data_IF_535337647369
#
_entry.id   IF_535337647369
#
_cell.length_a   1.000
_cell.length_b   1.000
_cell.length_c   1.000
_cell.angle_alpha   90.00
_cell.angle_beta   90.00
_cell.angle_gamma   90.00
#
_symmetry.space_group_name_H-M   'P 1'
#
loop_
_entity.id
_entity.type
_entity.pdbx_description
1 polymer ?
#
# COMPACT_ATOMS: atom_id res chain seq x y z
N UNK A 1 29.13 -1.83 -54.12
CA UNK A 1 29.27 -0.14 -53.41
C UNK A 1 27.82 -0.90 -52.13
N UNK A 2 27.77 -1.39 -51.15
CA UNK A 2 28.18 -1.12 -50.10
C UNK A 2 26.20 -0.73 -49.96
N UNK A 3 25.60 -1.13 -48.86
CA UNK A 3 25.30 -1.53 -47.86
C UNK A 3 24.67 -0.42 -46.62
N UNK A 4 23.21 -0.13 -46.17
CA UNK A 4 22.90 0.81 -45.08
C UNK A 4 21.66 0.87 -45.38
N UNK A 5 20.47 0.64 -44.47
CA UNK A 5 19.91 0.26 -43.23
C UNK A 5 19.22 -0.77 -42.87
N UNK A 6 19.31 -1.69 -42.21
CA UNK A 6 18.22 -2.60 -40.98
C UNK A 6 18.78 -2.07 -39.96
N UNK A 7 18.26 -1.45 -39.27
CA UNK A 7 18.74 -1.49 -37.61
C UNK A 7 17.68 0.27 -37.05
N UNK A 8 16.50 -0.40 -35.95
CA UNK A 8 15.87 -0.04 -35.45
C UNK A 8 14.87 -0.90 -35.11
N UNK A 9 14.89 -2.42 -34.10
CA UNK A 9 14.31 -2.72 -33.53
C UNK A 9 15.03 -3.48 -32.16
N UNK A 10 15.07 -2.74 -31.85
CA UNK A 10 16.04 -3.25 -30.21
C UNK A 10 15.89 -2.21 -29.09
N UNK A 11 15.00 -1.27 -28.95
CA UNK A 11 15.16 -0.52 -28.00
C UNK A 11 13.68 -0.66 -27.40
N UNK A 12 13.09 -2.07 -27.41
CA UNK A 12 12.05 -1.88 -26.12
C UNK A 12 12.15 -3.52 -25.20
N UNK A 13 13.16 -3.94 -24.89
CA UNK A 13 13.25 -4.94 -24.07
C UNK A 13 13.95 -4.49 -23.17
N UNK A 14 14.50 -3.51 -22.44
CA UNK A 14 15.18 -3.36 -21.41
C UNK A 14 15.10 -2.44 -20.43
N UNK A 15 13.81 -1.91 -20.50
CA UNK A 15 13.00 -1.05 -19.47
C UNK A 15 12.40 -2.52 -18.14
N UNK A 16 12.06 -3.35 -18.39
CA UNK A 16 11.63 -4.44 -17.72
C UNK A 16 12.70 -5.30 -17.09
N UNK A 17 14.20 -4.85 -17.04
CA UNK A 17 15.02 -5.68 -16.61
C UNK A 17 15.83 -5.18 -15.45
N UNK A 18 15.39 -3.53 -15.57
CA UNK A 18 16.35 -2.77 -14.54
C UNK A 18 15.56 -2.74 -13.32
N UNK A 19 14.25 -3.35 -13.39
CA UNK A 19 13.28 -3.29 -11.72
C UNK A 19 13.51 -4.36 -10.93
N UNK A 20 14.20 -5.48 -11.55
CA UNK A 20 14.83 -6.91 -10.69
C UNK A 20 15.69 -6.84 -9.95
N UNK A 21 16.99 -5.70 -10.52
CA UNK A 21 18.14 -5.77 -10.01
C UNK A 21 18.23 -4.54 -8.60
N UNK A 22 17.42 -4.55 -8.06
CA UNK A 22 17.32 -3.75 -7.19
C UNK A 22 16.65 -4.00 -5.98
N UNK A 23 16.32 -5.13 -5.63
CA UNK A 23 14.78 -5.83 -4.52
C UNK A 23 16.52 -6.78 -3.88
N UNK A 24 15.94 -6.00 -2.28
CA UNK A 24 16.94 -6.66 -1.48
C UNK A 24 16.54 -8.09 -0.92
N UNK A 25 17.56 -9.09 -1.06
CA UNK A 25 16.56 -10.39 -0.93
C UNK A 25 16.10 -10.95 0.66
N UNK A 26 15.09 -11.63 0.66
CA UNK A 26 14.34 -11.44 1.81
C UNK A 26 15.17 -12.01 2.75
N UNK A 27 14.63 -11.50 4.13
CA UNK A 27 15.66 -11.98 4.99
C UNK A 27 14.16 -12.76 6.51
N UNK A 28 15.68 -12.98 7.32
CA UNK A 28 14.62 -13.46 8.41
C UNK A 28 13.67 -12.50 8.83
N UNK A 29 14.44 -11.34 8.98
CA UNK A 29 13.65 -10.44 10.08
C UNK A 29 12.57 -9.76 8.98
N UNK A 30 12.35 -10.09 8.20
CA UNK A 30 11.12 -9.73 7.26
C UNK A 30 9.87 -10.52 7.61
N UNK A 31 9.80 -11.69 8.64
CA UNK A 31 8.98 -12.44 9.07
C UNK A 31 8.66 -11.63 11.07
N UNK A 32 9.52 -11.07 11.15
CA UNK A 32 9.71 -10.76 12.89
C UNK A 32 8.33 -10.31 12.99
N UNK A 33 7.39 -9.66 12.60
CA UNK A 33 6.19 -9.24 12.64
C UNK A 33 5.13 -9.86 12.61
N UNK A 34 5.34 -11.22 11.59
CA UNK A 34 3.93 -12.21 11.51
C UNK A 34 4.46 -13.13 12.35
N UNK A 35 2.90 -13.73 12.91
CA UNK A 35 2.67 -14.71 13.84
C UNK A 35 2.43 -16.38 12.96
N UNK A 36 3.86 -16.93 12.63
CA UNK A 36 3.95 -17.84 11.74
C UNK A 36 3.54 -19.33 11.89
N UNK A 37 2.63 -19.15 13.33
CA UNK A 37 1.99 -19.70 13.75
C UNK A 37 -0.09 -20.24 13.41
N UNK A 38 0.16 -18.72 13.16
CA UNK A 38 -1.20 -18.41 12.67
C UNK A 38 -1.94 -19.69 11.79
N UNK A 39 -3.05 -20.34 11.93
CA UNK A 39 -3.61 -21.23 10.63
C UNK A 39 -3.89 -20.61 9.62
N UNK A 40 -3.19 -21.64 8.83
CA UNK A 40 -3.21 -21.07 6.77
C UNK A 40 -1.59 -21.01 6.71
N UNK A 41 -1.21 -20.56 7.63
CA UNK A 41 0.61 -20.25 7.71
C UNK A 41 1.41 -21.92 8.04
N UNK A 42 1.06 -22.92 7.85
CA UNK A 42 1.64 -23.94 7.85
C UNK A 42 2.67 -24.20 7.02
N UNK A 43 2.99 -24.02 5.48
CA UNK A 43 3.82 -23.93 4.80
C UNK A 43 4.70 -22.92 4.50
N UNK A 44 4.68 -21.75 5.00
CA UNK A 44 5.27 -20.43 5.13
C UNK A 44 6.04 -20.80 6.07
N UNK A 45 5.88 -21.24 7.38
CA UNK A 45 6.53 -21.42 8.65
C UNK A 45 7.57 -22.56 8.39
N UNK A 46 7.45 -24.00 7.70
CA UNK A 46 7.78 -25.03 7.18
C UNK A 46 8.92 -24.46 6.19
N UNK A 47 8.90 -23.27 5.56
CA UNK A 47 9.71 -22.61 4.60
C UNK A 47 10.82 -21.74 5.27
N UNK A 48 10.13 -21.20 6.28
CA UNK A 48 10.68 -20.51 7.41
C UNK A 48 11.83 -21.27 7.79
N UNK A 49 11.52 -22.38 8.76
CA UNK A 49 12.23 -23.01 9.59
C UNK A 49 13.56 -23.57 8.58
N UNK A 50 13.80 -23.71 7.44
CA UNK A 50 14.23 -24.43 6.61
C UNK A 50 15.10 -23.06 6.05
N UNK A 51 14.92 -22.32 6.49
CA UNK A 51 15.33 -21.01 5.74
C UNK A 51 15.40 -20.29 4.46
N UNK A 52 14.39 -21.20 4.10
CA UNK A 52 14.06 -20.76 2.57
C UNK A 52 13.26 -19.70 2.29
N UNK A 53 13.90 -17.98 2.20
CA UNK A 53 13.00 -17.56 3.49
C UNK A 53 12.32 -16.58 1.43
N UNK A 54 12.54 -16.48 0.83
CA UNK A 54 12.18 -16.35 -0.45
C UNK A 54 10.99 -17.30 -0.76
N UNK A 55 10.91 -18.57 -0.67
CA UNK A 55 9.97 -19.23 -0.58
C UNK A 55 8.61 -19.47 0.29
N UNK A 56 8.83 -18.87 1.76
CA UNK A 56 7.79 -18.59 2.47
C UNK A 56 7.24 -17.44 2.38
N UNK A 57 7.96 -15.94 1.74
CA UNK A 57 7.25 -15.56 1.27
C UNK A 57 6.25 -14.70 0.31
N UNK A 58 6.49 -16.40 -0.67
CA UNK A 58 5.89 -16.92 -2.04
C UNK A 58 4.65 -17.51 -1.28
N UNK A 59 4.69 -18.33 -0.54
CA UNK A 59 3.74 -19.13 -0.10
C UNK A 59 2.90 -18.29 0.88
N UNK A 60 3.72 -16.69 1.84
CA UNK A 60 2.59 -16.17 2.36
C UNK A 60 1.83 -15.20 0.99
N UNK A 61 2.09 -15.48 0.07
CA UNK A 61 1.43 -14.44 -0.86
C UNK A 61 0.07 -15.43 -1.60
N UNK A 62 0.44 -16.35 -1.56
CA UNK A 62 -0.68 -17.72 -2.28
C UNK A 62 -1.48 -17.67 -0.70
N UNK A 63 -0.97 -17.62 0.31
CA UNK A 63 -1.96 -17.74 1.42
C UNK A 63 -3.00 -16.45 1.36
N UNK A 64 -2.10 -15.22 1.32
CA UNK A 64 -3.36 -13.98 1.12
C UNK A 64 -4.53 -13.94 -0.39
N UNK A 65 -3.92 -14.28 -1.26
CA UNK A 65 -4.35 -14.82 -2.37
C UNK A 65 -5.55 -15.66 -2.51
N UNK A 66 -5.61 -16.49 -1.19
CA UNK A 66 -6.75 -17.52 -0.77
C UNK A 66 -7.18 -17.59 -0.01
N UNK A 67 -6.75 -16.67 1.54
CA UNK A 67 -7.93 -16.09 2.31
C UNK A 67 -8.90 -15.68 2.03
N UNK A 68 -10.14 -16.52 2.82
CA UNK A 68 -11.80 -16.49 2.39
C UNK A 68 -12.21 -16.46 3.40
N UNK A 69 -12.19 -16.29 4.72
CA UNK A 69 -12.37 -16.05 6.07
C UNK A 69 -12.24 -14.56 6.77
N UNK A 70 -11.35 -13.46 6.48
CA UNK A 70 -11.63 -12.06 6.44
C UNK A 70 -11.84 -11.37 5.32
N UNK A 71 -12.86 -10.50 5.16
CA UNK A 71 -13.45 -10.16 4.30
C UNK A 71 -13.11 -8.44 4.55
N UNK A 72 -13.02 -7.56 3.95
CA UNK A 72 -13.32 -5.69 3.64
C UNK A 72 -14.65 -6.03 3.36
N UNK A 73 -15.42 -4.55 4.09
CA UNK A 73 -16.75 -4.15 3.53
C UNK A 73 -16.87 -3.98 2.17
N UNK A 74 -15.96 -3.40 1.68
CA UNK A 74 -16.04 -3.00 -0.07
C UNK A 74 -15.22 -3.75 -0.79
N UNK A 75 -14.10 -4.14 -0.53
CA UNK A 75 -13.47 -4.91 -1.62
C UNK A 75 -12.70 -5.67 -1.14
N UNK A 76 -12.78 -7.45 -1.54
CA UNK A 76 -12.95 -8.50 -1.02
C UNK A 76 -11.74 -9.49 -2.70
N UNK A 77 -11.34 -10.25 -2.49
CA UNK A 77 -10.97 -11.43 -3.48
C UNK A 77 -11.96 -11.55 -3.82
N UNK A 78 -11.45 -12.12 -5.39
CA UNK A 78 -13.25 -13.02 -5.79
C UNK A 78 -14.16 -12.11 -6.55
N UNK A 79 -14.24 -10.78 -6.18
CA UNK A 79 -15.31 -9.85 -6.90
C UNK A 79 -14.59 -9.60 -8.05
N UNK A 80 -14.02 -10.11 -8.64
CA UNK A 80 -13.79 -9.64 -10.34
C UNK A 80 -14.37 -8.90 -10.94
N UNK A 81 -15.68 -10.08 -11.14
CA UNK A 81 -16.75 -9.63 -11.89
C UNK A 81 -17.52 -8.27 -11.42
N UNK A 82 -17.56 -8.09 -10.35
CA UNK A 82 -18.40 -6.64 -9.53
C UNK A 82 -17.58 -5.83 -10.67
N UNK A 83 -16.15 -5.72 -11.31
CA UNK A 83 -15.59 -4.28 -11.21
C UNK A 83 -15.29 -4.63 -13.15
N UNK A 84 -14.89 -5.53 -13.64
CA UNK A 84 -14.84 -5.91 -14.66
C UNK A 84 -15.33 -5.20 -15.74
N UNK A 85 -14.86 -4.51 -16.87
CA UNK A 85 -15.48 -3.74 -17.81
C UNK A 85 -16.55 -2.77 -17.00
N UNK A 86 -17.05 -2.39 -16.02
CA UNK A 86 -17.52 -1.29 -15.26
C UNK A 86 -17.30 -0.29 -15.25
N UNK A 87 -17.64 0.93 -15.23
CA UNK A 87 -17.50 2.19 -14.50
C UNK A 87 -17.23 2.05 -13.34
N UNK A 88 -16.03 3.44 -12.82
CA UNK A 88 -15.66 3.64 -11.78
C UNK A 88 -15.71 5.03 -11.11
N UNK A 89 -16.70 5.73 -12.12
CA UNK A 89 -17.06 7.32 -12.22
C UNK A 89 -16.23 7.82 -12.75
N UNK A 90 -16.42 8.84 -13.39
CA UNK A 90 -15.16 10.40 -14.11
C UNK A 90 -14.21 10.60 -13.03
N UNK A 91 -14.77 10.59 -12.20
CA UNK A 91 -13.89 11.19 -10.63
C UNK A 91 -12.51 10.34 -10.37
N UNK A 92 -12.91 9.04 -10.23
CA UNK A 92 -11.71 7.85 -10.03
C UNK A 92 -11.24 7.63 -10.99
N UNK A 93 -12.04 7.98 -12.46
CA UNK A 93 -10.85 7.29 -13.44
C UNK A 93 -9.59 8.76 -13.72
N UNK A 94 -9.93 9.58 -13.64
CA UNK A 94 -9.08 11.03 -13.45
C UNK A 94 -8.52 11.41 -12.47
N UNK A 95 -8.69 10.29 -11.23
CA UNK A 95 -7.58 10.59 -10.51
C UNK A 95 -6.80 9.48 -10.74
N UNK A 96 -7.33 8.42 -10.85
CA UNK A 96 -6.23 7.02 -11.41
C UNK A 96 -5.36 7.10 -12.64
N UNK A 97 -5.65 7.83 -13.72
CA UNK A 97 -5.20 8.13 -14.81
C UNK A 97 -3.87 9.46 -14.52
N UNK A 98 -4.66 10.59 -13.69
CA UNK A 98 -3.76 11.68 -13.53
C UNK A 98 -2.54 10.95 -12.32
N UNK A 99 -2.65 10.07 -11.60
CA UNK A 99 -1.99 9.66 -10.54
C UNK A 99 -0.94 8.71 -11.65
N UNK A 100 -0.90 8.42 -12.51
CA UNK A 100 0.12 7.68 -13.53
C UNK A 100 1.30 8.72 -13.95
N UNK A 101 0.81 9.85 -14.10
CA UNK A 101 1.68 11.16 -14.44
C UNK A 101 2.05 11.99 -13.06
N UNK A 102 1.67 11.21 -11.90
CA UNK A 102 2.33 11.81 -10.58
C UNK A 102 1.43 13.35 -10.60
N UNK A 103 0.39 13.53 -11.16
CA UNK A 103 -0.55 14.90 -10.71
C UNK A 103 -1.22 14.19 -9.35
N UNK A 104 -1.49 14.92 -8.47
CA UNK A 104 -2.04 14.30 -7.43
C UNK A 104 -3.28 15.73 -6.95
N UNK A 105 -4.41 15.11 -6.27
CA UNK A 105 -5.84 15.83 -5.61
C UNK A 105 -5.55 15.38 -4.38
N UNK A 106 -4.76 16.22 -3.48
CA UNK A 106 -5.02 15.89 -1.94
C UNK A 106 -5.95 16.32 -1.62
N UNK A 107 -6.80 17.51 -1.77
CA UNK A 107 -7.37 17.94 -1.51
C UNK A 107 -8.96 18.46 -2.13
N UNK A 108 -9.94 17.90 -1.67
CA UNK A 108 -11.14 18.52 -2.52
C UNK A 108 -11.19 19.31 -2.72
N UNK A 109 -11.13 20.85 -2.39
CA UNK A 109 -10.74 22.14 -2.59
C UNK A 109 -9.82 22.61 -3.37
N UNK A 110 -9.30 21.95 -3.67
CA UNK A 110 -8.35 22.14 -4.90
C UNK A 110 -8.19 21.68 -6.20
N UNK A 111 -7.40 21.69 -7.08
CA UNK A 111 -7.51 20.90 -8.37
C UNK A 111 -6.35 19.63 -8.26
N UNK A 112 -5.85 19.25 -9.11
CA UNK A 112 -4.64 18.72 -9.21
C UNK A 112 -3.13 19.31 -9.33
N UNK A 113 -2.54 18.86 -8.34
CA UNK A 113 -0.98 19.31 -8.99
C UNK A 113 -0.09 18.28 -9.03
N UNK A 114 0.97 18.84 -10.17
CA UNK A 114 2.03 17.77 -10.33
C UNK A 114 3.29 18.03 -9.41
N UNK A 115 3.32 16.72 -8.82
CA UNK A 115 4.35 16.57 -7.67
C UNK A 115 6.07 16.16 -8.45
N UNK A 116 6.34 16.42 -10.21
CA UNK A 116 7.12 15.65 -10.55
C UNK A 116 6.98 14.37 -10.47
N UNK A 117 8.35 14.27 -11.93
CA UNK A 117 8.35 12.85 -12.35
C UNK A 117 8.92 12.06 -10.67
N UNK A 118 10.00 12.95 -10.41
CA UNK A 118 10.57 12.24 -8.91
C UNK A 118 9.63 12.72 -7.82
N UNK A 119 8.66 11.68 -7.52
CA UNK A 119 7.93 12.36 -6.52
C UNK A 119 8.35 13.46 -5.54
N UNK A 120 8.17 14.84 -5.55
CA UNK A 120 8.28 15.40 -4.42
C UNK A 120 7.18 15.26 -2.95
N UNK A 121 7.40 14.11 -2.16
CA UNK A 121 5.89 14.16 -1.01
C UNK A 121 6.01 15.49 -0.24
N UNK A 122 7.28 16.37 -0.09
CA UNK A 122 7.35 17.34 0.86
C UNK A 122 7.17 18.60 -0.15
N UNK A 123 6.37 18.62 -1.72
CA UNK A 123 5.70 19.95 -2.21
C UNK A 123 5.07 20.20 -1.85
N UNK A 124 4.62 21.85 -1.16
CA UNK A 124 3.37 22.39 -0.73
C UNK A 124 3.31 23.46 -1.62
N UNK A 125 2.24 23.10 -2.81
CA UNK A 125 1.81 23.63 -3.95
C UNK A 125 0.91 25.50 -3.52
N UNK A 126 0.29 24.87 -2.29
CA UNK A 126 -0.36 26.14 -1.77
C UNK A 126 -0.12 26.03 -0.70
N UNK A 127 0.45 27.39 0.49
CA UNK A 127 0.38 27.31 1.91
C UNK A 127 -0.23 27.38 2.78
N UNK A 128 -1.22 26.05 2.51
CA UNK A 128 -2.59 25.61 3.51
C UNK A 128 -1.80 24.25 3.91
N UNK A 129 -1.88 23.58 4.80
CA UNK A 129 -1.27 22.73 5.68
C UNK A 129 -2.25 21.37 5.33
N UNK A 130 -3.39 21.53 5.24
CA UNK A 130 -3.97 20.55 5.11
C UNK A 130 -4.07 20.07 3.67
N UNK A 131 -3.38 20.54 2.74
CA UNK A 131 -3.29 20.34 1.21
C UNK A 131 -1.67 19.36 1.62
N UNK A 132 -1.00 19.25 2.30
CA UNK A 132 0.03 18.85 2.75
C UNK A 132 -0.56 17.48 3.70
N UNK A 133 -1.16 17.61 4.45
CA UNK A 133 -1.51 16.55 5.61
C UNK A 133 -2.35 15.60 4.31
N UNK A 134 -3.43 16.49 3.79
CA UNK A 134 -4.12 15.32 3.11
C UNK A 134 -3.17 14.22 1.95
N UNK A 135 -2.10 14.80 1.51
CA UNK A 135 -1.06 14.20 0.60
C UNK A 135 -1.38 13.00 0.99
N UNK A 136 -0.63 12.79 2.17
CA UNK A 136 0.15 11.75 2.80
C UNK A 136 -1.47 10.72 3.25
N UNK A 137 -2.65 11.07 3.20
CA UNK A 137 -3.77 9.80 2.98
C UNK A 137 -3.78 9.30 1.73
N UNK A 138 -2.89 9.72 0.63
CA UNK A 138 -3.10 8.64 -0.54
C UNK A 138 -4.12 8.09 -1.36
N UNK A 139 -5.27 8.93 -0.85
CA UNK A 139 -7.00 8.40 -1.38
C UNK A 139 -6.59 7.75 -3.16
N UNK A 140 -5.73 8.59 -3.91
CA UNK A 140 -5.76 7.94 -5.46
C UNK A 140 -5.96 6.55 -5.42
N UNK A 141 -5.08 5.82 -4.63
CA UNK A 141 -4.65 4.52 -4.78
C UNK A 141 -5.28 3.41 -4.62
N UNK A 142 -6.68 3.59 -4.49
CA UNK A 142 -7.81 3.06 -3.86
C UNK A 142 -8.59 3.38 -5.22
N UNK A 143 -8.27 5.04 -5.72
CA UNK A 143 -8.30 4.93 -7.31
C UNK A 143 -8.24 4.27 -8.65
N UNK A 144 -6.63 4.46 -8.24
CA UNK A 144 -5.80 2.94 -8.99
C UNK A 144 -5.87 1.52 -9.18
N UNK A 145 -6.78 1.29 -8.07
CA UNK A 145 -6.95 -0.16 -8.15
C UNK A 145 -8.50 0.23 -8.31
N UNK A 146 -9.17 0.35 -7.95
CA UNK A 146 -10.64 0.65 -8.99
C UNK A 146 -10.45 0.18 -10.84
N UNK A 147 -9.22 1.26 -10.96
CA UNK A 147 -9.04 1.19 -12.40
C UNK A 147 -8.49 0.21 -12.98
N UNK A 148 -7.79 -0.54 -12.01
CA UNK A 148 -7.07 -1.94 -12.24
C UNK A 148 -8.25 -2.81 -12.29
N UNK A 149 -9.12 -2.81 -11.78
CA UNK A 149 -10.26 -3.60 -11.23
C UNK A 149 -11.24 -4.41 -12.45
N UNK A 150 -10.96 -2.60 -13.27
CA UNK A 150 -12.54 -2.92 -13.82
C UNK A 150 -11.23 -2.76 -15.36
N UNK A 151 -10.52 -2.36 -15.38
CA UNK A 151 -10.09 -2.70 -16.82
C UNK A 151 -8.56 -3.62 -17.45
N UNK A 152 -8.56 -4.35 -15.92
CA UNK A 152 -7.23 -5.36 -16.10
C UNK A 152 -5.83 -4.45 -16.60
N UNK A 153 -6.13 -3.43 -16.65
CA UNK A 153 -4.45 -3.01 -17.05
C UNK A 153 -3.42 -2.45 -16.21
N UNK A 154 -2.36 -3.06 -16.23
CA UNK A 154 -1.04 -3.44 -14.99
C UNK A 154 -0.48 -2.19 -15.01
N UNK A 155 -0.94 -1.13 -15.90
CA UNK A 155 -0.28 0.00 -15.46
C UNK A 155 -0.34 0.59 -13.81
N UNK A 156 -2.02 0.18 -13.75
CA UNK A 156 -2.51 0.98 -12.37
C UNK A 156 -1.31 0.58 -11.58
N UNK A 157 -1.18 -0.87 -11.84
CA UNK A 157 -0.84 -1.73 -10.76
C UNK A 157 0.60 -1.42 -10.32
N UNK A 158 1.22 -1.80 -11.29
CA UNK A 158 2.84 -1.54 -11.32
C UNK A 158 3.05 0.33 -10.84
N UNK A 159 1.99 1.19 -11.62
CA UNK A 159 2.25 2.45 -10.86
C UNK A 159 2.44 2.46 -9.33
N UNK A 160 1.41 1.79 -8.63
CA UNK A 160 0.98 1.80 -7.63
C UNK A 160 2.02 1.27 -6.26
N UNK A 161 2.78 -0.17 -7.29
CA UNK A 161 3.74 -0.33 -6.46
C UNK A 161 5.13 0.39 -5.99
N UNK A 162 4.97 1.54 -7.18
CA UNK A 162 6.22 2.33 -7.67
C UNK A 162 6.35 3.20 -6.38
N UNK A 163 4.79 4.05 -6.40
CA UNK A 163 4.33 5.49 -5.70
C UNK A 163 4.31 4.60 -3.97
N UNK A 164 4.16 3.44 -3.84
CA UNK A 164 4.02 2.56 -2.54
C UNK A 164 5.33 2.79 -2.13
N UNK A 165 6.77 1.92 -2.70
CA UNK A 165 7.99 2.04 -2.40
C UNK A 165 8.54 3.56 -2.05
N UNK A 166 8.06 4.24 -3.18
CA UNK A 166 8.57 5.99 -3.22
C UNK A 166 8.64 6.27 -1.98
N UNK A 167 7.01 6.34 -1.71
CA UNK A 167 6.40 6.99 -0.16
C UNK A 167 7.03 6.26 0.99
N UNK A 168 7.38 4.86 1.09
CA UNK A 168 7.57 4.74 2.13
C UNK A 168 9.67 4.99 2.44
N UNK A 169 10.12 4.84 1.06
CA UNK A 169 11.68 5.11 0.90
C UNK A 169 11.62 6.86 1.74
N UNK A 170 11.07 7.47 0.84
CA UNK A 170 11.09 9.16 1.42
C UNK A 170 10.28 10.11 2.30
N UNK A 171 9.64 8.56 2.92
CA UNK A 171 8.75 9.29 4.17
C UNK A 171 9.11 8.29 5.90
N UNK A 172 10.14 7.71 5.69
CA UNK A 172 10.52 7.16 6.99
C UNK A 172 10.18 7.75 7.69
N UNK A 173 10.16 7.47 9.32
CA UNK A 173 9.35 7.95 10.72
C UNK A 173 10.75 8.05 10.75
N UNK A 174 10.94 9.32 11.20
CA UNK A 174 12.34 10.18 12.06
C UNK A 174 12.80 10.84 11.30
N UNK A 175 12.37 11.15 9.83
CA UNK A 175 13.30 12.16 8.72
C UNK A 175 13.51 12.98 8.54
N UNK A 176 12.58 13.82 9.31
CA UNK A 176 12.96 15.55 10.58
C UNK A 176 11.77 15.31 10.99
N UNK A 177 11.60 16.14 11.59
CA UNK A 177 10.66 17.17 12.92
C UNK A 177 9.42 17.58 11.56
N UNK A 178 9.63 18.20 10.89
CA UNK A 178 8.91 18.60 9.43
C UNK A 178 8.08 17.45 8.83
N UNK A 179 8.58 16.42 8.57
CA UNK A 179 8.02 15.56 7.14
C UNK A 179 6.92 14.35 8.65
N UNK A 180 7.46 14.83 9.73
CA UNK A 180 6.54 13.69 10.76
C UNK A 180 5.49 14.36 11.22
N UNK A 181 5.71 15.83 11.45
CA UNK A 181 4.30 16.29 11.62
C UNK A 181 3.48 16.47 10.26
N UNK A 182 3.62 16.14 9.18
CA UNK A 182 2.88 15.81 8.01
C UNK A 182 2.39 14.57 7.71
N UNK A 183 3.40 13.50 7.14
CA UNK A 183 2.87 12.19 6.86
C UNK A 183 2.85 10.92 8.09
N UNK A 184 3.58 11.48 9.19
CA UNK A 184 3.48 10.77 10.69
C UNK A 184 2.06 11.45 11.20
N UNK A 185 1.19 12.45 11.27
CA UNK A 185 0.61 12.92 12.21
C UNK A 185 -0.67 11.44 12.35
N UNK A 186 -1.33 11.03 14.03
CA UNK A 186 -2.26 10.11 13.82
C UNK A 186 -3.29 9.84 12.94
N UNK A 187 -3.70 10.94 12.93
CA UNK A 187 -5.16 11.25 11.73
C UNK A 187 -5.04 10.61 10.33
N UNK A 188 -3.35 11.13 9.44
CA UNK A 188 -3.02 10.82 8.43
C UNK A 188 -2.39 9.20 8.24
N UNK A 189 -2.03 8.50 9.82
CA UNK A 189 -1.56 7.17 9.82
C UNK A 189 -2.48 6.63 9.71
N UNK A 190 -3.96 6.92 10.39
CA UNK A 190 -4.95 6.25 10.70
C UNK A 190 -6.02 6.24 9.28
N UNK A 191 -5.78 7.29 8.59
CA UNK A 191 -6.23 6.74 7.16
C UNK A 191 -5.91 6.36 6.10
N UNK A 192 -4.56 5.94 6.47
CA UNK A 192 -3.72 5.47 5.31
C UNK A 192 -3.70 3.67 5.93
N UNK A 193 -3.83 3.42 7.77
CA UNK A 193 -4.07 1.85 8.33
C UNK A 193 -5.68 1.65 7.92
N UNK A 194 -6.82 2.23 7.61
CA UNK A 194 -8.14 2.13 7.03
C UNK A 194 -7.71 1.89 5.31
N UNK A 195 -7.52 2.53 4.76
CA UNK A 195 -7.81 2.81 3.43
C UNK A 195 -6.97 1.21 2.71
N UNK A 196 -5.68 1.14 3.29
CA UNK A 196 -4.22 -0.31 2.61
C UNK A 196 -5.30 -1.29 2.83
N UNK A 197 -5.98 -2.17 3.41
CA UNK A 197 -6.62 -3.33 3.17
C UNK A 197 -7.15 -3.39 2.20
N UNK A 198 -8.13 -2.14 2.20
CA UNK A 198 -8.94 -2.42 0.59
C UNK A 198 -8.28 -2.19 -0.39
N UNK A 199 -7.03 -1.10 -0.88
CA UNK A 199 -6.04 -0.87 -1.54
C UNK A 199 -5.33 -2.39 -2.26
N UNK A 200 -4.78 -2.70 -0.80
CA UNK A 200 -4.06 -4.29 -0.82
C UNK A 200 -5.01 -5.55 -1.37
N UNK A 201 -6.29 -5.66 -1.37
CA UNK A 201 -7.40 -6.64 -2.03
C UNK A 201 -7.76 -6.21 -3.22
N UNK A 202 -7.41 -4.85 -3.93
CA UNK A 202 -7.58 -4.18 -5.16
C UNK A 202 -6.52 -5.04 -5.80
N UNK A 203 -4.97 -4.36 -5.21
CA UNK A 203 -4.21 -5.42 -5.98
C UNK A 203 -3.76 -6.51 -6.00
N UNK A 204 -4.08 -7.64 -5.11
CA UNK A 204 -3.21 -8.58 -4.51
C UNK A 204 -2.98 -9.39 -5.75
N UNK A 205 -4.17 -9.45 -6.50
CA UNK A 205 -4.24 -10.66 -7.91
C UNK A 205 -2.79 -10.23 -8.72
N UNK A 206 -2.71 -8.90 -9.09
CA UNK A 206 -1.30 -8.47 -9.92
C UNK A 206 -0.52 -9.41 -9.93
N UNK A 207 0.42 -9.79 -10.81
CA UNK A 207 1.63 -10.30 -11.35
C UNK A 207 3.08 -9.12 -10.76
N UNK A 208 2.45 -7.84 -10.45
CA UNK A 208 3.10 -7.04 -9.75
C UNK A 208 3.24 -6.80 -8.61
N UNK A 209 2.32 -7.62 -7.69
CA UNK A 209 2.00 -7.70 -6.42
C UNK A 209 2.91 -8.89 -6.03
N UNK A 210 4.38 -8.75 -6.13
CA UNK A 210 5.22 -10.03 -5.76
C UNK A 210 5.21 -9.95 -4.54
N UNK A 211 5.96 -11.34 -4.09
CA UNK A 211 6.41 -11.66 -2.56
C UNK A 211 7.37 -10.67 -1.91
N UNK A 212 8.31 -10.09 -2.89
CA UNK A 212 9.03 -8.95 -1.75
C UNK A 212 7.75 -7.65 -1.63
N UNK A 213 7.31 -7.28 -2.63
CA UNK A 213 6.63 -6.24 -2.73
C UNK A 213 5.78 -6.63 -0.74
N UNK A 214 5.00 -7.67 -1.26
CA UNK A 214 4.31 -8.11 0.28
C UNK A 214 5.14 -8.00 1.42
N UNK A 215 6.39 -8.62 1.45
CA UNK A 215 6.67 -8.31 2.50
C UNK A 215 7.10 -6.90 3.01
N UNK A 216 7.41 -5.89 2.41
CA UNK A 216 7.46 -4.53 2.78
C UNK A 216 6.61 -3.80 2.58
N UNK A 217 5.18 -4.05 1.95
CA UNK A 217 3.78 -3.84 2.20
C UNK A 217 3.32 -4.02 3.60
N UNK A 218 3.57 -5.36 4.07
CA UNK A 218 3.48 -5.76 5.30
C UNK A 218 4.33 -4.97 6.86
N UNK A 219 5.56 -5.01 6.31
CA UNK A 219 6.46 -3.86 7.21
C UNK A 219 5.99 -2.34 7.44
N UNK A 220 5.73 -1.90 6.16
CA UNK A 220 5.70 -0.88 6.29
C UNK A 220 3.92 -0.67 6.82
N UNK A 221 2.52 -1.31 7.18
CA UNK A 221 1.80 -1.60 7.29
C UNK A 221 1.48 -1.66 9.25
N UNK A 222 2.48 -2.89 9.17
CA UNK A 222 3.03 -2.82 10.55
C UNK A 222 3.00 -1.40 11.27
N UNK A 223 4.07 -0.97 10.93
CA UNK A 223 5.00 0.06 11.56
C UNK A 223 4.02 1.22 11.55
N UNK A 224 3.13 1.37 10.95
CA UNK A 224 1.52 2.17 10.57
C UNK A 224 0.81 2.21 11.69
N UNK A 225 0.05 0.84 12.13
CA UNK A 225 -0.82 0.34 12.73
C UNK A 225 -0.31 0.15 14.24
N UNK A 226 1.20 -0.12 14.57
CA UNK A 226 1.64 0.07 15.65
C UNK A 226 1.92 0.95 16.23
N UNK A 227 2.52 2.13 15.13
CA UNK A 227 2.54 3.74 15.62
C UNK A 227 1.63 4.53 16.25
N UNK A 228 -0.02 4.15 15.50
CA UNK A 228 -1.15 5.10 16.68
C UNK A 228 -1.52 4.74 17.80
N UNK A 229 -1.43 3.64 18.32
CA UNK A 229 -1.77 2.96 20.21
C UNK A 229 -1.11 4.06 20.94
N UNK A 230 0.86 4.38 20.83
CA UNK A 230 1.35 5.31 21.56
C UNK A 230 1.32 6.54 21.44
N UNK A 231 0.12 6.97 19.93
CA UNK A 231 0.24 8.39 19.54
C UNK A 231 -1.29 9.01 19.75
N UNK A 232 -2.38 8.03 20.47
CA UNK A 232 -3.54 8.46 20.14
C UNK A 232 -3.95 10.26 20.24
N UNK A 233 -4.81 10.90 19.78
CA UNK A 233 -5.18 12.45 20.10
C UNK A 233 -5.89 12.01 21.25
N UNK A 234 -5.98 13.04 22.07
CA UNK A 234 -6.52 12.66 23.54
C UNK A 234 -7.42 12.80 23.51
N UNK A 235 -8.70 13.71 22.79
CA UNK A 235 -10.05 13.42 23.04
C UNK A 235 -10.54 14.07 21.61
N UNK A 236 -12.08 13.62 21.80
CA UNK A 236 -13.15 14.22 20.48
C UNK A 236 -12.41 12.93 19.32
N UNK A 237 -13.32 13.38 18.01
CA UNK A 237 -13.79 12.58 17.29
C UNK A 237 -12.48 11.79 16.07
N UNK A 238 -10.92 12.57 16.69
CA UNK A 238 -10.09 11.92 15.69
C UNK A 238 -9.82 11.05 16.73
N UNK A 239 -9.66 10.47 18.21
CA UNK A 239 -9.66 9.38 18.95
C UNK A 239 -10.54 8.67 18.56
N UNK A 240 -11.55 8.78 18.47
CA UNK A 240 -12.39 7.53 18.19
C UNK A 240 -12.23 7.10 16.59
N UNK A 241 -12.12 8.04 15.56
CA UNK A 241 -11.23 7.32 14.12
C UNK A 241 -10.14 6.68 14.29
N UNK A 242 -9.23 6.95 14.61
CA UNK A 242 -7.98 6.01 15.14
C UNK A 242 -8.00 4.94 16.13
N UNK A 243 -8.73 5.17 17.10
CA UNK A 243 -9.16 3.62 17.79
C UNK A 243 -10.20 2.93 16.73
N UNK A 244 -11.00 2.93 16.19
CA UNK A 244 -11.90 2.35 15.53
C UNK A 244 -11.11 1.47 13.98
N UNK A 245 -9.79 2.49 13.44
CA UNK A 245 -8.82 2.08 12.51
C UNK A 245 -8.11 1.07 12.77
N UNK A 246 -7.19 1.38 13.95
CA UNK A 246 -6.45 0.47 14.75
C UNK A 246 -7.08 -0.98 14.80
N UNK A 247 -8.54 -1.23 15.58
CA UNK A 247 -8.97 -2.35 15.86
C UNK A 247 -9.49 -2.70 14.35
N UNK A 248 -9.80 -2.06 13.38
CA UNK A 248 -9.84 -2.72 12.06
C UNK A 248 -9.01 -3.62 11.44
N UNK A 249 -6.98 -3.11 11.70
CA UNK A 249 -6.23 -3.26 11.44
C UNK A 249 -5.99 -4.57 11.77
N UNK A 250 -6.19 -4.49 12.77
CA UNK A 250 -5.78 -6.03 13.98
C UNK A 250 -6.79 -6.65 13.54
N UNK A 251 -7.87 -6.78 12.67
CA UNK A 251 -8.98 -7.88 12.62
C UNK A 251 -8.69 -8.06 10.88
N UNK A 252 -8.48 -7.45 9.94
CA UNK A 252 -8.10 -7.00 8.86
C UNK A 252 -6.99 -8.22 8.37
N UNK A 253 -5.37 -7.92 9.09
CA UNK A 253 -4.85 -8.48 9.10
C UNK A 253 -4.17 -9.48 10.16
N UNK A 254 -4.90 -10.32 11.05
CA UNK A 254 -4.56 -11.21 12.05
C UNK A 254 -3.71 -11.82 12.51
N UNK A 255 -3.02 -12.05 11.24
CA UNK A 255 -1.66 -12.76 11.10
C UNK A 255 -0.59 -12.24 11.68
N UNK A 256 -0.61 -10.56 12.26
CA UNK A 256 0.84 -10.09 12.97
C UNK A 256 0.52 -10.57 14.17
N UNK A 257 1.86 -10.80 15.15
CA UNK A 257 1.89 -10.82 16.37
C UNK A 257 1.18 -9.75 16.91
N UNK A 258 1.21 -8.94 16.77
CA UNK A 258 0.34 -7.65 17.66
C UNK A 258 -0.73 -7.30 17.40
N UNK A 259 -1.44 -7.99 16.08
CA UNK A 259 -3.09 -7.46 16.07
C UNK A 259 -4.17 -7.73 17.33
N UNK A 260 -3.79 -8.90 18.20
CA UNK A 260 -4.37 -9.02 19.22
C UNK A 260 -4.55 -7.94 20.08
N UNK A 261 -2.90 -7.07 19.97
CA UNK A 261 -3.13 -5.75 20.80
C UNK A 261 -3.75 -4.93 20.05
N UNK A 262 -3.35 -4.35 19.13
CA UNK A 262 -4.47 -3.55 18.22
C UNK A 262 -5.72 -3.21 18.11
N UNK A 263 -6.48 -4.67 18.02
CA UNK A 263 -7.82 -4.68 18.49
C UNK A 263 -8.03 -4.26 19.77
N UNK A 264 -7.79 -5.30 21.16
CA UNK A 264 -8.36 -4.81 22.13
C UNK A 264 -7.60 -2.91 22.43
N UNK A 265 -6.68 -2.28 21.71
CA UNK A 265 -6.11 -1.07 22.27
C UNK A 265 -7.56 -0.24 21.55
N UNK A 266 -8.32 -0.37 20.12
CA UNK A 266 -9.08 0.21 19.87
C UNK A 266 -10.47 -0.05 19.94
N UNK A 267 -10.61 -1.81 20.49
CA UNK A 267 -11.87 -1.40 21.48
C UNK A 267 -12.07 -0.89 22.94
N UNK A 268 -10.79 -1.33 23.77
CA UNK A 268 -11.06 -0.09 25.28
C UNK A 268 -10.86 1.42 24.65
N UNK A 269 -10.69 1.96 23.74
CA UNK A 269 -11.17 3.11 23.74
C UNK A 269 -12.32 3.25 23.26
N UNK A 270 -13.55 2.92 22.36
CA UNK A 270 -14.53 2.68 21.99
C UNK A 270 -15.75 2.35 23.11
N UNK A 271 -15.08 1.41 23.88
CA UNK A 271 -16.51 1.29 25.04
C UNK A 271 -16.32 2.53 25.72
#
# INVERSE_FOLDING_TARGET
>A
MKLKVLTSLIALAISGLSLKAQQSPISKEDFDNINLNYPGLEKVNQSFQSAKYDQAAQELLVYYRNRKKIHHPDFNIGDEQRFKGKSIGAANQEKADNALLHKFQPHKGYGFFDYGKEINWQLWPVKDNEVRWQLHRVYWWQSMGLAYRSSGDEKYAREWVYQFRDWVKKNPLGLSADNDAYAWRPLEVSERVQSLPGTFNLFLSSPEFTPTFLMEFLKSFHQQADYIPQHYSKEGNHLLFEAQRVLFAGAFFPEFKASPFWRKSGIDILN
#
